data_IF_106177631477
#
_entry.id   IF_106177631477
#
_cell.length_a   1.000
_cell.length_b   1.000
_cell.length_c   1.000
_cell.angle_alpha   90.00
_cell.angle_beta   90.00
_cell.angle_gamma   90.00
#
_symmetry.space_group_name_H-M   'P 1'
#
loop_
_entity.id
_entity.type
_entity.pdbx_description
1 polymer ?
#
# COMPACT_ATOMS: atom_id res chain seq x y z
N UNK A 1 10.79 1.65 7.79
CA UNK A 1 9.92 2.00 7.43
C UNK A 1 11.49 2.07 5.97
N UNK A 2 10.64 2.25 4.70
CA UNK A 2 11.11 2.47 3.82
C UNK A 2 10.81 3.63 2.73
N UNK A 3 11.93 4.68 2.50
CA UNK A 3 11.36 5.62 1.71
C UNK A 3 11.70 5.29 0.44
N UNK A 4 11.17 5.55 -0.79
CA UNK A 4 11.04 5.66 -2.37
C UNK A 4 10.68 7.27 -2.88
N UNK A 5 12.00 7.53 -3.21
CA UNK A 5 11.85 8.63 -3.98
C UNK A 5 12.06 8.20 -5.65
N UNK A 6 11.81 9.44 -6.46
CA UNK A 6 11.47 9.33 -7.43
C UNK A 6 13.10 9.69 -8.16
N UNK A 7 13.28 9.55 -9.99
CA UNK A 7 14.46 10.45 -10.35
C UNK A 7 14.02 11.75 -10.39
N UNK A 8 15.06 12.84 -10.48
CA UNK A 8 14.26 14.04 -10.59
C UNK A 8 14.07 14.68 -11.31
N UNK A 9 13.75 14.06 -13.08
CA UNK A 9 13.09 14.17 -14.33
C UNK A 9 12.01 13.72 -14.47
N UNK A 10 11.15 13.07 -14.05
CA UNK A 10 10.24 12.32 -13.83
C UNK A 10 9.25 11.72 -12.84
N UNK A 11 10.37 12.08 -11.85
CA UNK A 11 9.63 11.49 -10.23
C UNK A 11 9.38 9.81 -10.47
N UNK A 12 8.63 9.45 -9.82
CA UNK A 12 8.17 8.35 -9.57
C UNK A 12 7.02 7.91 -10.71
N UNK A 13 6.99 6.67 -11.47
CA UNK A 13 5.85 6.25 -12.11
C UNK A 13 4.74 5.78 -11.27
N UNK A 14 3.12 5.67 -12.14
CA UNK A 14 2.14 5.60 -11.06
C UNK A 14 2.59 3.86 -11.03
N UNK A 15 3.37 3.10 -11.18
CA UNK A 15 3.50 1.93 -10.82
C UNK A 15 3.99 1.86 -9.41
N UNK A 16 5.12 2.76 -10.04
CA UNK A 16 6.23 2.67 -8.08
C UNK A 16 5.69 3.29 -6.95
N UNK A 17 4.62 4.23 -7.47
CA UNK A 17 3.43 4.90 -6.50
C UNK A 17 2.83 3.88 -6.04
N UNK A 18 1.93 3.16 -6.74
CA UNK A 18 0.71 2.28 -6.39
C UNK A 18 1.30 1.18 -5.50
N UNK A 19 2.92 0.72 -5.92
CA UNK A 19 3.76 -0.10 -4.97
C UNK A 19 3.79 0.47 -3.16
N UNK A 20 3.80 1.67 -3.18
CA UNK A 20 3.79 2.08 -1.70
C UNK A 20 2.85 2.04 -1.39
N UNK A 21 2.53 1.99 0.51
CA UNK A 21 1.71 1.92 0.78
C UNK A 21 1.02 3.77 1.37
N UNK A 22 2.21 4.40 1.51
CA UNK A 22 2.04 6.03 1.86
C UNK A 22 2.30 6.49 0.68
N UNK A 23 1.79 7.98 0.26
CA UNK A 23 2.52 9.10 -0.44
C UNK A 23 2.58 10.36 0.69
N UNK A 24 3.89 10.54 0.41
CA UNK A 24 4.41 12.20 1.07
C UNK A 24 4.49 13.02 -0.11
N UNK A 25 3.82 14.02 0.26
CA UNK A 25 3.90 15.34 -0.30
C UNK A 25 4.55 16.30 0.20
N UNK A 26 6.14 16.94 -0.19
CA UNK A 26 6.41 18.28 0.58
C UNK A 26 5.70 19.51 -0.40
N UNK A 27 5.61 20.24 0.55
CA UNK A 27 4.69 21.56 -0.09
C UNK A 27 5.63 22.39 -0.89
N UNK A 28 5.54 22.86 -2.03
CA UNK A 28 6.26 23.45 -2.49
C UNK A 28 5.64 24.85 -3.52
N UNK A 29 6.43 25.69 -4.03
CA UNK A 29 5.30 26.68 -4.57
C UNK A 29 5.24 26.62 -5.91
N UNK A 30 3.72 27.34 -6.03
CA UNK A 30 3.35 26.84 -7.60
C UNK A 30 4.47 27.42 -8.86
N UNK A 31 5.91 28.37 -8.67
CA UNK A 31 6.45 28.71 -9.46
C UNK A 31 7.75 27.27 -9.68
N UNK A 32 8.27 26.92 -8.57
CA UNK A 32 9.13 25.75 -8.08
C UNK A 32 8.17 24.86 -7.88
N UNK A 33 7.59 24.16 -8.53
CA UNK A 33 7.16 22.81 -8.13
C UNK A 33 7.87 21.66 -7.33
N UNK A 34 9.02 21.09 -8.06
CA UNK A 34 9.81 19.87 -7.91
C UNK A 34 11.39 20.71 -6.79
N UNK A 35 11.17 20.03 -5.77
CA UNK A 35 12.86 19.98 -5.03
C UNK A 35 13.61 19.21 -5.83
N UNK A 36 15.19 19.88 -5.45
CA UNK A 36 16.11 18.71 -5.77
C UNK A 36 15.92 17.42 -4.59
N UNK A 37 16.16 16.43 -5.51
CA UNK A 37 16.28 14.94 -4.62
C UNK A 37 17.00 14.81 -3.52
N UNK A 38 18.32 15.62 -3.26
CA UNK A 38 19.15 15.34 -1.95
C UNK A 38 18.01 16.47 -0.89
N UNK A 39 17.41 17.69 -1.22
CA UNK A 39 16.50 18.30 -0.51
C UNK A 39 16.01 17.50 0.09
N UNK A 40 15.24 16.63 -0.76
CA UNK A 40 13.66 15.70 -0.77
C UNK A 40 14.36 14.64 0.12
N UNK A 41 15.19 14.00 -0.11
CA UNK A 41 15.76 13.35 1.28
C UNK A 41 16.21 13.40 2.20
N UNK A 42 16.37 14.96 2.37
CA UNK A 42 17.66 15.40 3.75
C UNK A 42 15.81 15.81 4.43
N UNK A 43 14.57 16.48 4.04
CA UNK A 43 13.67 16.89 4.35
C UNK A 43 13.16 15.62 4.97
N UNK A 44 13.12 14.41 4.37
CA UNK A 44 12.29 12.83 4.79
C UNK A 44 13.55 12.99 5.98
N UNK A 45 14.27 12.80 6.20
CA UNK A 45 14.74 11.91 7.22
C UNK A 45 15.02 13.06 8.20
N UNK A 46 15.07 14.62 8.15
CA UNK A 46 14.52 15.35 9.31
C UNK A 46 13.60 15.03 10.48
N UNK A 47 12.51 15.03 9.31
CA UNK A 47 11.08 15.20 9.76
C UNK A 47 11.15 13.77 10.55
N UNK A 48 11.53 12.52 10.18
CA UNK A 48 11.86 11.21 10.66
C UNK A 48 12.74 11.00 11.89
N UNK A 49 13.61 11.42 11.58
CA UNK A 49 14.50 11.91 12.98
C UNK A 49 13.80 12.90 14.10
N UNK A 50 13.31 13.91 13.35
CA UNK A 50 12.09 14.74 14.25
C UNK A 50 11.26 13.86 15.29
N UNK A 51 10.76 12.84 14.46
CA UNK A 51 9.29 11.94 15.11
C UNK A 51 9.56 11.06 16.03
N UNK A 52 11.14 10.15 15.55
CA UNK A 52 11.54 9.96 16.55
C UNK A 52 11.95 10.51 18.19
N UNK A 53 12.78 11.41 17.85
CA UNK A 53 12.97 12.06 19.17
C UNK A 53 12.02 12.73 19.96
N UNK A 54 10.50 13.17 19.59
CA UNK A 54 9.67 13.82 19.96
C UNK A 54 8.85 12.92 20.87
N UNK A 55 9.05 11.60 21.14
CA UNK A 55 8.57 10.56 22.10
C UNK A 55 7.20 10.27 22.22
N UNK A 56 6.31 10.32 20.67
CA UNK A 56 5.62 9.41 20.64
C UNK A 56 5.89 8.00 20.97
N UNK A 57 5.01 7.64 22.05
CA UNK A 57 5.23 6.37 22.72
C UNK A 57 4.63 5.37 21.72
N UNK A 58 5.51 4.52 21.56
CA UNK A 58 4.77 3.13 20.47
C UNK A 58 3.49 2.80 21.40
N UNK A 59 2.23 3.39 20.80
CA UNK A 59 1.01 2.73 20.97
C UNK A 59 0.91 1.38 21.64
N UNK A 60 1.47 0.77 22.29
CA UNK A 60 1.54 -0.70 22.23
C UNK A 60 0.48 -1.73 22.76
N UNK A 61 -0.69 -0.76 22.77
CA UNK A 61 -1.95 -1.74 22.10
C UNK A 61 -2.47 -2.09 20.55
N UNK A 62 -2.01 -1.32 19.87
CA UNK A 62 -1.77 -1.77 18.32
C UNK A 62 -1.18 -3.15 18.20
N UNK A 63 -2.29 -3.60 17.41
CA UNK A 63 -1.71 -4.84 16.69
C UNK A 63 -0.84 -4.26 15.74
N UNK A 64 0.75 -5.19 15.65
CA UNK A 64 1.27 -5.09 14.60
C UNK A 64 0.78 -4.60 13.05
N UNK A 65 1.10 -3.70 12.34
CA UNK A 65 0.70 -3.69 10.62
C UNK A 65 1.42 -4.81 10.11
N UNK A 66 0.02 -5.51 8.79
CA UNK A 66 0.42 -6.23 8.64
C UNK A 66 1.85 -5.84 7.60
N UNK A 67 2.84 -6.90 7.43
CA UNK A 67 3.87 -6.71 6.00
C UNK A 67 3.40 -6.70 4.80
N UNK A 68 4.39 -5.70 4.29
CA UNK A 68 4.46 -6.07 2.40
C UNK A 68 4.47 -7.52 2.18
N UNK A 69 5.05 -8.50 2.45
CA UNK A 69 4.52 -9.47 1.62
C UNK A 69 3.35 -10.09 2.08
N UNK A 70 2.67 -10.32 3.18
CA UNK A 70 1.27 -10.86 3.72
C UNK A 70 -0.22 -9.56 2.52
N UNK A 71 0.51 -8.29 2.45
CA UNK A 71 0.22 -7.62 1.62
C UNK A 71 -0.45 -8.15 0.34
N UNK A 72 1.11 -8.40 -0.14
CA UNK A 72 0.76 -8.96 -1.77
C UNK A 72 0.70 -10.04 -2.03
N UNK A 73 0.84 -10.89 -1.03
CA UNK A 73 -0.11 -12.26 -0.73
C UNK A 73 -1.84 -12.59 -1.14
N UNK A 74 -2.10 -11.23 -0.13
CA UNK A 74 -3.73 -10.91 0.10
C UNK A 74 -4.25 -10.84 -1.56
N UNK A 75 -2.94 -9.55 -2.11
CA UNK A 75 -3.66 -9.04 -3.62
C UNK A 75 -3.12 -10.16 -4.57
N UNK A 76 -2.29 -10.60 -4.33
CA UNK A 76 -2.38 -11.90 -5.42
C UNK A 76 -3.59 -13.12 -5.73
N UNK A 77 -4.12 -13.80 -4.00
CA UNK A 77 -5.18 -14.07 -3.68
C UNK A 77 -6.39 -13.30 -4.60
N UNK A 78 -6.78 -12.43 -3.98
CA UNK A 78 -7.84 -11.61 -4.67
C UNK A 78 -8.22 -11.29 -6.09
N UNK A 79 -6.58 -11.34 -6.76
CA UNK A 79 -7.04 -10.92 -8.13
C UNK A 79 -7.21 -12.47 -8.54
N UNK A 80 -6.37 -13.38 -7.95
CA UNK A 80 -7.32 -15.09 -8.71
C UNK A 80 -8.91 -15.21 -8.40
N UNK A 81 -8.97 -14.88 -7.39
CA UNK A 81 -10.60 -15.22 -6.93
C UNK A 81 -11.12 -14.60 -7.74
N UNK A 82 -11.05 -13.28 -8.23
CA UNK A 82 -12.11 -12.63 -8.68
C UNK A 82 -11.70 -12.49 -10.75
N UNK A 83 -10.70 -13.18 -10.83
CA UNK A 83 -10.79 -13.74 -12.14
C UNK A 83 -11.25 -15.35 -12.08
N UNK A 84 -11.37 -16.10 -11.16
CA UNK A 84 -12.02 -17.52 -11.30
C UNK A 84 -13.64 -16.77 -11.21
N UNK A 85 -13.75 -16.01 -10.10
CA UNK A 85 -15.37 -15.78 -10.26
C UNK A 85 -16.00 -14.99 -11.52
N UNK A 86 -15.51 -14.91 -12.61
CA UNK A 86 -15.64 -14.45 -13.52
C UNK A 86 -16.13 -12.83 -13.24
N UNK A 87 -15.76 -12.51 -12.26
CA UNK A 87 -16.41 -11.02 -12.23
C UNK A 87 -15.20 -9.87 -12.86
N UNK A 88 -14.08 -10.24 -12.60
CA UNK A 88 -13.06 -9.65 -13.64
C UNK A 88 -12.23 -10.06 -15.07
N UNK A 89 -12.71 -10.23 -15.70
CA UNK A 89 -12.07 -9.92 -17.57
C UNK A 89 -10.47 -10.36 -16.99
N UNK A 90 -10.04 -11.33 -17.48
CA UNK A 90 -8.44 -11.14 -17.28
C UNK A 90 -7.72 -10.29 -18.17
N UNK A 91 -8.08 -10.08 -18.82
CA UNK A 91 -7.50 -8.88 -20.12
C UNK A 91 -7.73 -7.01 -19.59
N UNK A 92 -8.62 -7.28 -18.60
CA UNK A 92 -8.43 -5.49 -17.84
C UNK A 92 -9.05 -5.76 -16.52
N UNK A 93 -7.60 -6.91 -15.70
CA UNK A 93 -7.61 -6.77 -14.72
C UNK A 93 -6.87 -5.41 -13.75
N UNK A 94 -6.34 -4.79 -15.00
CA UNK A 94 -4.92 -3.78 -14.03
C UNK A 94 -5.70 -2.66 -13.49
N UNK A 95 -6.87 -1.98 -13.98
CA UNK A 95 -7.48 -0.92 -13.24
C UNK A 95 -8.71 -1.30 -11.73
N UNK A 96 -9.16 -2.57 -11.42
CA UNK A 96 -9.99 -3.02 -10.55
C UNK A 96 -8.58 -3.02 -9.65
N UNK A 97 -7.55 -3.77 -9.85
CA UNK A 97 -6.31 -3.99 -8.78
C UNK A 97 -5.99 -2.81 -8.42
N UNK A 98 -5.79 -2.03 -9.51
CA UNK A 98 -5.20 -0.72 -8.93
C UNK A 98 -6.01 0.03 -7.62
N UNK A 99 -7.76 -0.22 -7.94
CA UNK A 99 -8.71 0.69 -6.97
C UNK A 99 -8.67 -0.11 -5.64
N UNK A 100 -8.62 -1.74 -5.82
CA UNK A 100 -8.15 -2.47 -4.59
C UNK A 100 -7.39 -2.36 -3.54
N UNK A 101 -6.03 -1.98 -4.54
CA UNK A 101 -4.95 -1.38 -3.91
C UNK A 101 -4.71 -0.05 -3.13
N UNK A 102 -5.52 1.06 -3.61
CA UNK A 102 -6.09 2.58 -3.02
C UNK A 102 -6.51 1.64 -1.95
N UNK A 103 -8.01 1.12 -1.82
CA UNK A 103 -9.19 0.87 -0.71
C UNK A 103 -7.69 0.46 0.33
N UNK A 104 -7.37 -0.83 0.49
CA UNK A 104 -6.99 -1.79 1.41
C UNK A 104 -5.58 -0.99 2.03
N UNK A 105 -4.86 -0.04 1.18
CA UNK A 105 -3.42 0.68 1.37
C UNK A 105 -4.17 1.89 2.36
N UNK A 106 -5.37 2.44 2.47
CA UNK A 106 -5.90 3.62 3.14
C UNK A 106 -6.00 2.86 4.41
N UNK A 107 -6.51 1.54 4.92
CA UNK A 107 -7.27 0.75 5.92
C UNK A 107 -6.07 0.28 6.78
N UNK A 108 -4.68 0.43 6.09
CA UNK A 108 -3.53 -0.26 7.19
C UNK A 108 -3.64 -1.42 8.00
N UNK A 109 -4.19 -2.81 6.94
CA UNK A 109 -3.92 -3.78 7.36
C UNK A 109 -3.33 -4.31 8.28
N UNK A 110 -3.97 -5.25 9.23
CA UNK A 110 -3.21 -6.26 10.14
C UNK A 110 -3.16 -7.13 9.80
N UNK A 111 -2.06 -8.25 10.51
CA UNK A 111 -1.52 -9.65 10.28
C UNK A 111 -3.23 -10.46 10.18
N UNK A 112 -3.83 -10.24 11.31
CA UNK A 112 -4.80 -11.01 11.26
C UNK A 112 -6.54 -10.58 10.80
N UNK A 113 -6.34 -9.35 10.29
CA UNK A 113 -6.77 -8.70 8.90
C UNK A 113 -6.69 -9.79 7.76
N UNK A 114 -5.48 -9.29 7.12
CA UNK A 114 -4.82 -10.42 6.32
C UNK A 114 -5.47 -11.46 6.22
N UNK A 115 -5.25 -12.14 7.02
CA UNK A 115 -5.47 -13.74 7.58
C UNK A 115 -7.06 -13.73 7.41
N UNK A 116 -8.07 -13.04 8.02
CA UNK A 116 -9.19 -13.07 7.78
C UNK A 116 -9.96 -12.91 6.25
N UNK A 117 -9.54 -12.14 5.94
CA UNK A 117 -9.62 -11.77 4.18
C UNK A 117 -9.56 -13.36 3.70
N UNK A 118 -8.44 -13.48 3.38
CA UNK A 118 -7.64 -14.41 2.98
C UNK A 118 -8.55 -16.15 2.95
N UNK A 119 -9.13 -16.02 4.39
CA UNK A 119 -10.04 -17.21 4.81
C UNK A 119 -11.36 -16.87 3.84
N UNK A 120 -12.24 -15.47 4.27
CA UNK A 120 -12.98 -15.57 3.25
C UNK A 120 -12.83 -15.76 1.65
N UNK A 121 -11.63 -14.94 0.92
CA UNK A 121 -11.53 -15.87 -0.53
C UNK A 121 -11.27 -16.91 -0.76
N UNK A 122 -10.76 -17.88 0.55
CA UNK A 122 -10.32 -19.39 0.01
C UNK A 122 -12.06 -19.71 0.52
N UNK A 123 -12.69 -19.50 1.35
CA UNK A 123 -14.19 -19.83 1.31
C UNK A 123 -14.93 -19.84 0.07
N UNK A 124 -14.90 -18.25 -0.27
CA UNK A 124 -15.51 -17.99 -1.23
C UNK A 124 -14.99 -19.03 -2.97
N UNK A 125 -13.61 -19.45 -2.75
CA UNK A 125 -13.27 -20.37 -3.97
C UNK A 125 -13.27 -21.69 -3.87
N UNK A 126 -13.84 -22.26 -2.33
CA UNK A 126 -14.70 -23.15 -2.56
C UNK A 126 -16.06 -23.53 -2.95
N UNK A 127 -16.88 -22.43 -3.03
CA UNK A 127 -18.17 -22.19 -3.42
C UNK A 127 -19.16 -22.83 -2.18
N UNK A 128 -20.09 -22.77 -1.92
CA UNK A 128 -20.99 -23.24 -1.04
C UNK A 128 -20.83 -24.67 -0.64
N UNK A 129 -20.49 -24.86 0.58
CA UNK A 129 -20.63 -26.03 0.66
C UNK A 129 -21.98 -26.95 1.04
N UNK A 130 -21.91 -28.09 0.50
CA UNK A 130 -23.44 -28.47 0.81
C UNK A 130 -24.02 -29.01 2.08
N UNK A 131 -24.94 -28.67 2.31
CA UNK A 131 -25.95 -28.79 3.56
C UNK A 131 -25.87 -30.03 4.23
#
# INVERSE_FOLDING_TARGET
VAFVFGTEMSGLSNEEVMRCQRVAHIATSATFSSLNLAAAVQLAAYETRMALLGGAAPDTDRTPPATHAEVESLFAHLEASVVQSGFLDPDNRRRLMERLRRLFGRARLESQEVNILRGMLSAWDQGPHPK
#
